data_IF_908810967462
#
_entry.id   IF_908810967462
#
_cell.length_a   1.000
_cell.length_b   1.000
_cell.length_c   1.000
_cell.angle_alpha   90.00
_cell.angle_beta   90.00
_cell.angle_gamma   90.00
#
_symmetry.space_group_name_H-M   'P 1'
#
loop_
_entity.id
_entity.type
_entity.pdbx_description
1 polymer ?
#
# COMPACT_ATOMS: atom_id res chain seq x y z
N UNK A 1 3.83 -1.71 -13.77
CA UNK A 1 3.13 0.03 -12.77
C UNK A 1 2.41 0.28 -13.60
N UNK A 2 1.45 0.69 -13.55
CA UNK A 2 0.07 1.90 -14.04
C UNK A 2 0.10 2.64 -13.23
N UNK A 3 0.52 3.82 -13.24
CA UNK A 3 0.20 5.25 -12.61
C UNK A 3 1.19 6.28 -12.30
N UNK A 4 1.06 7.35 -11.87
CA UNK A 4 1.94 8.52 -11.92
C UNK A 4 2.84 8.90 -10.64
N UNK A 5 2.92 7.57 -9.91
CA UNK A 5 3.25 7.80 -8.20
C UNK A 5 4.96 8.26 -8.28
N UNK A 6 4.63 9.50 -7.36
CA UNK A 6 6.00 10.12 -7.58
C UNK A 6 7.23 8.89 -7.68
N UNK A 7 8.16 8.78 -8.34
CA UNK A 7 9.15 7.99 -8.36
C UNK A 7 9.73 8.53 -7.53
N UNK A 8 10.34 7.73 -6.56
CA UNK A 8 11.86 8.02 -5.26
C UNK A 8 12.21 7.15 -5.75
N UNK A 9 13.83 7.31 -6.42
CA UNK A 9 14.89 6.18 -6.47
C UNK A 9 15.14 4.90 -5.99
N UNK A 10 15.59 5.84 -4.55
CA UNK A 10 15.33 4.60 -3.04
C UNK A 10 14.20 3.49 -2.44
N UNK A 11 13.07 4.05 -3.16
CA UNK A 11 12.02 3.77 -2.73
C UNK A 11 11.40 2.06 -3.49
N UNK A 12 11.44 1.26 -2.37
CA UNK A 12 10.36 0.34 -2.85
C UNK A 12 9.11 0.21 -3.29
N UNK A 13 8.63 -0.27 -4.41
CA UNK A 13 7.23 -0.13 -4.67
C UNK A 13 6.39 -1.31 -4.12
N UNK A 14 5.59 -1.74 -3.59
CA UNK A 14 4.41 -2.81 -3.35
C UNK A 14 3.03 -2.38 -3.77
N UNK A 15 2.75 -3.68 -5.10
CA UNK A 15 1.43 -3.43 -4.99
C UNK A 15 0.44 -4.60 -3.72
N UNK A 16 -0.47 -3.88 -3.32
CA UNK A 16 -1.74 -4.66 -2.56
C UNK A 16 -2.87 -5.11 -3.48
N UNK A 17 -2.83 -6.56 -3.68
CA UNK A 17 -3.80 -7.16 -4.22
C UNK A 17 -4.98 -7.57 -3.80
N UNK A 18 -5.96 -6.62 -4.22
CA UNK A 18 -7.19 -6.34 -4.09
C UNK A 18 -8.58 -7.28 -4.23
N UNK A 19 -8.08 -8.60 -4.72
CA UNK A 19 -9.05 -9.80 -5.47
C UNK A 19 -8.79 -10.79 -3.65
N UNK A 20 -7.94 -10.54 -2.48
CA UNK A 20 -8.20 -11.12 -1.40
C UNK A 20 -9.50 -10.78 -0.53
N UNK A 21 -9.90 -11.97 0.35
CA UNK A 21 -11.06 -11.20 1.08
C UNK A 21 -10.76 -10.65 2.06
N UNK A 22 -9.55 -10.57 2.25
CA UNK A 22 -9.09 -9.55 3.56
C UNK A 22 -9.08 -7.86 3.20
N UNK A 23 -9.24 -7.44 1.67
CA UNK A 23 -9.10 -6.33 0.82
C UNK A 23 -10.73 -6.19 1.17
N UNK A 24 -11.03 -6.65 0.42
CA UNK A 24 -12.88 -6.85 1.10
C UNK A 24 -13.06 -5.96 1.95
N UNK A 25 -12.37 -7.16 2.95
CA UNK A 25 -12.72 -6.31 4.51
C UNK A 25 -12.30 -5.03 4.90
N UNK A 26 -11.02 -4.92 4.30
CA UNK A 26 -10.16 -3.59 4.46
C UNK A 26 -11.51 -2.25 4.02
N UNK A 27 -11.50 -2.57 2.84
CA UNK A 27 -12.59 -1.74 1.92
C UNK A 27 -13.67 -2.06 2.73
N UNK A 28 -14.45 -2.83 3.48
CA UNK A 28 -15.74 -2.78 4.06
C UNK A 28 -15.72 -1.86 5.33
N UNK A 29 -14.45 -2.31 5.88
CA UNK A 29 -14.49 -1.61 7.51
C UNK A 29 -13.53 -0.01 7.12
N UNK A 30 -13.53 0.35 5.55
CA UNK A 30 -13.19 1.92 5.31
C UNK A 30 -11.68 2.63 6.15
N UNK A 31 -11.01 1.26 6.59
CA UNK A 31 -9.67 1.46 7.31
C UNK A 31 -8.28 0.57 6.79
N UNK A 32 -7.33 0.68 6.93
CA UNK A 32 -6.15 0.03 6.47
C UNK A 32 -5.34 -0.04 7.65
N UNK A 33 -4.66 -1.03 8.30
CA UNK A 33 -3.16 -0.42 9.26
C UNK A 33 -2.39 -1.64 8.90
N UNK A 34 -1.11 -0.90 8.64
CA UNK A 34 -0.12 -1.42 8.31
C UNK A 34 0.68 -2.33 9.64
N UNK A 35 1.22 -3.23 10.23
CA UNK A 35 2.42 -3.19 11.16
C UNK A 35 3.82 -2.93 10.50
N UNK A 36 4.68 -2.36 10.89
CA UNK A 36 5.95 -2.30 10.55
C UNK A 36 6.50 -2.73 11.96
N UNK A 37 7.55 -3.83 12.14
CA UNK A 37 8.02 -4.11 12.39
C UNK A 37 9.64 -3.69 12.69
N UNK A 38 9.98 -3.31 14.12
CA UNK A 38 11.22 -2.30 14.58
C UNK A 38 12.82 -2.53 13.88
N UNK A 39 12.34 -3.99 13.44
CA UNK A 39 13.52 -4.78 12.56
C UNK A 39 14.15 -4.03 11.19
N UNK A 40 13.17 -3.86 11.01
CA UNK A 40 12.62 -2.69 9.39
C UNK A 40 13.79 -1.47 9.23
N UNK A 41 13.89 -1.03 10.45
CA UNK A 41 14.52 0.03 10.70
C UNK A 41 13.86 1.71 11.03
N UNK A 42 14.14 2.61 10.42
CA UNK A 42 13.28 3.90 9.98
C UNK A 42 12.84 3.63 8.67
N UNK A 43 12.07 3.14 8.67
CA UNK A 43 10.47 2.93 7.39
C UNK A 43 9.87 4.13 7.58
N UNK A 44 9.73 5.18 6.22
CA UNK A 44 8.47 5.46 6.19
C UNK A 44 7.59 4.69 5.20
N UNK A 45 5.97 4.59 5.45
CA UNK A 45 5.79 3.87 4.66
C UNK A 45 4.42 5.15 4.31
N UNK A 46 4.41 5.07 3.05
CA UNK A 46 3.47 6.06 2.03
C UNK A 46 2.30 5.09 1.16
N UNK A 47 0.70 5.03 1.39
CA UNK A 47 0.08 4.67 1.18
C UNK A 47 -0.73 5.32 -0.40
N UNK A 48 -0.64 4.47 -1.61
CA UNK A 48 -1.43 5.03 -2.45
C UNK A 48 -2.27 4.56 -3.52
N UNK A 49 -3.85 5.01 -3.48
CA UNK A 49 -4.98 4.08 -4.50
C UNK A 49 -4.93 5.04 -5.65
N UNK A 50 -4.92 4.11 -6.95
CA UNK A 50 -5.02 3.94 -8.11
C UNK A 50 -6.49 3.36 -8.58
N UNK A 51 -7.80 4.20 -8.69
CA UNK A 51 -9.11 4.06 -9.46
C UNK A 51 -8.92 3.64 -10.61
N UNK A 52 -9.23 2.51 -10.74
CA UNK A 52 -9.48 2.22 -12.10
C UNK A 52 -10.77 2.21 -12.88
N UNK A 53 -10.64 2.75 -13.96
CA UNK A 53 -12.15 3.73 -14.70
C UNK A 53 -12.74 2.06 -15.04
#
# INVERSE_FOLDING_TARGET
>A
MPAAIPLRLENQYFALDLSTDAARAMLEAGNCTFYTPESLGDVKLELFAVLRS
#
